data_IF_332991127225
#
_entry.id   IF_332991127225
#
_cell.length_a   1.000
_cell.length_b   1.000
_cell.length_c   1.000
_cell.angle_alpha   90.00
_cell.angle_beta   90.00
_cell.angle_gamma   90.00
#
_symmetry.space_group_name_H-M   'P 1'
#
loop_
_entity.id
_entity.type
_entity.pdbx_description
1 polymer ?
#
# COMPACT_ATOMS: atom_id res chain seq x y z
N UNK A 1 -39.28 -13.73 23.27
CA UNK A 1 -39.78 -12.46 22.52
C UNK A 1 -39.69 -12.32 21.06
N UNK A 2 -40.40 -12.81 20.17
CA UNK A 2 -40.02 -12.37 19.13
C UNK A 2 -41.00 -11.40 18.52
N UNK A 3 -40.21 -10.45 17.23
CA UNK A 3 -40.88 -9.57 16.97
C UNK A 3 -40.47 -9.43 15.57
N UNK A 4 -41.71 -9.38 14.55
CA UNK A 4 -41.34 -9.85 12.95
C UNK A 4 -42.44 -8.96 12.55
N UNK A 5 -42.08 -7.49 12.03
CA UNK A 5 -43.16 -7.16 11.36
C UNK A 5 -42.68 -7.19 9.87
N UNK A 6 -43.64 -7.81 9.01
CA UNK A 6 -43.82 -7.96 7.64
C UNK A 6 -44.21 -6.78 7.04
N UNK A 7 -43.13 -6.32 6.14
CA UNK A 7 -43.56 -5.40 4.99
C UNK A 7 -43.09 -5.84 3.38
N UNK A 8 -43.93 -6.59 3.00
CA UNK A 8 -44.07 -7.26 1.36
C UNK A 8 -45.16 -5.90 0.79
N UNK A 9 -45.01 -5.44 -0.11
CA UNK A 9 -44.09 -5.41 -1.71
C UNK A 9 -44.47 -4.10 -2.39
N UNK A 10 -43.51 -3.24 -2.91
CA UNK A 10 -44.17 -3.74 -4.73
C UNK A 10 -43.16 -2.48 -5.26
N UNK A 11 -43.01 -2.74 -6.73
CA UNK A 11 -41.63 -2.93 -7.70
C UNK A 11 -41.49 -1.24 -8.02
N UNK A 12 -40.16 -1.17 -8.70
CA UNK A 12 -39.94 -0.21 -9.53
C UNK A 12 -39.01 1.15 -9.49
N UNK A 13 -37.58 0.65 -9.32
CA UNK A 13 -36.44 1.80 -8.86
C UNK A 13 -34.95 1.26 -9.15
N UNK A 14 -34.53 1.17 -10.29
CA UNK A 14 -32.87 1.02 -10.75
C UNK A 14 -32.21 1.34 -9.50
N UNK A 15 -31.39 1.11 -8.90
CA UNK A 15 -30.37 1.36 -7.51
C UNK A 15 -30.18 0.69 -6.63
N UNK A 16 -29.47 -0.56 -6.98
CA UNK A 16 -28.51 -1.46 -6.90
C UNK A 16 -27.31 -0.63 -5.79
N UNK A 17 -27.69 -0.60 -4.56
CA UNK A 17 -26.37 0.07 -3.49
C UNK A 17 -25.43 -1.17 -3.58
N UNK A 18 -24.39 -1.41 -4.20
CA UNK A 18 -23.25 -2.21 -4.27
C UNK A 18 -22.75 -2.26 -2.88
N UNK A 19 -23.09 -2.55 -1.59
CA UNK A 19 -22.49 -2.97 -0.41
C UNK A 19 -21.88 -4.06 -0.88
N UNK A 20 -20.83 -4.03 -0.34
CA UNK A 20 -19.33 -5.04 -1.05
C UNK A 20 -19.88 -6.03 0.47
N UNK A 21 -19.65 -7.64 -0.09
CA UNK A 21 -20.20 -9.01 0.76
C UNK A 21 -18.62 -9.21 1.17
N UNK A 22 -18.74 -9.80 2.47
CA UNK A 22 -17.19 -10.87 2.95
C UNK A 22 -17.47 -12.01 2.05
N UNK A 23 -16.07 -12.13 0.73
CA UNK A 23 -16.12 -13.68 0.18
C UNK A 23 -15.46 -12.67 -1.28
N UNK A 24 -15.50 -11.70 -1.50
CA UNK A 24 -14.89 -11.02 -2.84
C UNK A 24 -13.18 -11.85 -3.17
N UNK A 25 -13.25 -12.31 -4.28
CA UNK A 25 -12.25 -12.68 -4.38
C UNK A 25 -10.90 -11.84 -4.96
N UNK A 26 -10.19 -11.58 -4.15
CA UNK A 26 -8.98 -10.56 -4.28
C UNK A 26 -7.39 -11.43 -4.52
N UNK A 27 -7.53 -10.69 -5.96
CA UNK A 27 -5.43 -10.96 -6.59
C UNK A 27 -4.86 -9.82 -6.36
N UNK A 28 -3.25 -10.02 -5.96
CA UNK A 28 -2.81 -9.05 -5.57
C UNK A 28 -2.49 -7.88 -6.53
N UNK A 29 -3.19 -8.23 -7.89
CA UNK A 29 -3.24 -7.82 -8.91
C UNK A 29 -4.60 -7.00 -9.15
N UNK A 30 -5.36 -6.94 -8.36
CA UNK A 30 -6.94 -6.62 -8.43
C UNK A 30 -6.85 -5.43 -7.15
N UNK A 31 -7.55 -4.69 -7.55
CA UNK A 31 -8.39 -3.32 -6.80
C UNK A 31 -7.56 -2.64 -5.42
N UNK A 32 -7.35 -3.02 -4.40
CA UNK A 32 -6.30 -2.72 -2.99
C UNK A 32 -5.12 -2.67 -3.50
N UNK A 33 -4.75 -4.10 -4.13
CA UNK A 33 -3.27 -4.51 -4.31
C UNK A 33 -2.61 -4.19 -5.53
N UNK A 34 -3.34 -3.56 -7.01
CA UNK A 34 -3.15 -2.41 -7.79
C UNK A 34 -2.56 -1.16 -7.16
N UNK A 35 -3.52 -0.42 -6.14
CA UNK A 35 -3.20 0.86 -5.58
C UNK A 35 -1.89 0.64 -4.49
N UNK A 36 -1.72 -0.53 -4.07
CA UNK A 36 -0.56 -0.79 -2.78
C UNK A 36 0.80 -1.00 -3.99
N UNK A 37 0.62 -1.67 -4.99
CA UNK A 37 1.72 -1.68 -5.65
C UNK A 37 2.21 -0.21 -6.57
N UNK A 38 0.84 0.49 -7.10
CA UNK A 38 1.61 1.83 -7.63
C UNK A 38 2.08 2.71 -6.18
N UNK A 39 1.72 2.51 -5.04
CA UNK A 39 2.37 3.53 -4.05
C UNK A 39 3.62 3.22 -3.78
N UNK A 40 3.90 1.32 -3.99
CA UNK A 40 5.60 0.42 -3.30
C UNK A 40 6.42 1.15 -4.85
N UNK A 41 6.02 1.48 -5.86
CA UNK A 41 6.47 1.73 -6.73
C UNK A 41 6.97 3.44 -7.06
N UNK A 42 6.18 3.66 -6.50
CA UNK A 42 6.49 5.63 -5.93
C UNK A 42 7.36 5.69 -5.29
N UNK A 43 7.52 4.89 -4.38
CA UNK A 43 8.53 4.62 -3.09
C UNK A 43 10.19 4.05 -3.91
N UNK A 44 10.14 3.38 -4.33
CA UNK A 44 11.12 2.83 -5.20
C UNK A 44 12.06 3.03 -6.02
N UNK A 45 11.19 4.49 -7.20
CA UNK A 45 11.54 5.09 -7.64
C UNK A 45 12.08 6.77 -6.89
N UNK A 46 11.26 7.02 -5.69
CA UNK A 46 12.16 7.68 -4.95
C UNK A 46 13.51 7.86 -4.15
N UNK A 47 13.52 6.46 -3.72
CA UNK A 47 14.55 5.54 -3.45
C UNK A 47 16.06 5.41 -4.23
N UNK A 48 15.71 5.23 -5.48
CA UNK A 48 16.21 5.02 -6.79
C UNK A 48 16.97 6.71 -7.36
N UNK A 49 15.91 7.22 -6.62
CA UNK A 49 16.25 9.06 -7.74
C UNK A 49 17.59 9.77 -7.06
N UNK A 50 17.98 10.80 -7.81
CA UNK A 50 19.67 11.51 -7.46
C UNK A 50 19.78 11.72 -5.93
N UNK A 51 18.92 12.14 -5.38
CA UNK A 51 18.20 13.35 -4.02
C UNK A 51 17.50 12.52 -3.76
N UNK A 52 17.23 11.10 -2.63
CA UNK A 52 16.18 10.63 -2.34
C UNK A 52 15.64 11.45 -0.86
N UNK A 53 14.37 11.66 -0.81
CA UNK A 53 13.77 12.37 0.62
C UNK A 53 13.75 10.82 1.43
N UNK A 54 13.38 10.02 0.76
CA UNK A 54 13.23 8.63 1.72
C UNK A 54 13.63 7.47 1.00
N UNK A 55 13.66 6.50 2.04
CA UNK A 55 14.05 4.87 1.16
C UNK A 55 13.74 3.98 2.10
N UNK A 56 13.03 3.46 1.20
CA UNK A 56 12.49 2.45 1.17
C UNK A 56 12.78 0.82 0.39
N UNK A 57 14.09 0.18 1.07
CA UNK A 57 14.44 -0.59 0.36
C UNK A 57 13.58 -1.98 -0.04
N UNK A 58 12.50 -2.16 0.55
CA UNK A 58 11.69 -3.52 0.49
C UNK A 58 10.62 -3.23 -0.78
N UNK A 59 10.64 -2.13 -0.87
CA UNK A 59 9.74 -1.16 -2.11
C UNK A 59 9.84 -2.03 -3.55
N UNK A 60 11.35 -2.05 -3.88
CA UNK A 60 11.71 -2.74 -4.94
C UNK A 60 11.71 -4.07 -4.94
N UNK A 61 11.89 -5.02 -4.27
CA UNK A 61 11.46 -6.59 -3.80
C UNK A 61 10.09 -6.70 -3.78
N UNK A 62 9.02 -6.25 -3.56
CA UNK A 62 7.76 -6.32 -3.34
C UNK A 62 7.00 -6.40 -5.38
N UNK A 63 7.57 -5.40 -5.85
CA UNK A 63 7.58 -5.28 -7.21
C UNK A 63 8.01 -6.18 -8.22
N UNK A 64 9.51 -6.39 -8.01
CA UNK A 64 9.93 -7.90 -7.79
C UNK A 64 8.95 -8.78 -8.30
N UNK A 65 8.39 -8.86 -6.67
CA UNK A 65 7.53 -10.39 -6.80
C UNK A 65 6.38 -10.35 -7.46
N UNK A 66 5.68 -9.13 -7.57
CA UNK A 66 4.46 -8.95 -8.14
C UNK A 66 4.98 -9.63 -9.77
N UNK A 67 5.90 -8.92 -10.47
CA UNK A 67 6.00 -8.78 -11.67
C UNK A 67 5.60 -7.72 -12.51
N UNK A 68 5.10 -7.68 -13.91
CA UNK A 68 4.55 -6.55 -14.50
C UNK A 68 3.28 -6.38 -14.04
N UNK A 69 2.52 -4.62 -14.40
CA UNK A 69 1.73 -4.34 -14.53
C UNK A 69 1.49 -2.64 -14.08
N UNK A 70 0.52 -2.11 -14.33
CA UNK A 70 0.10 -0.65 -14.61
C UNK A 70 1.06 0.16 -13.61
N UNK A 71 1.72 -0.51 -12.24
CA UNK A 71 2.46 0.00 -11.58
C UNK A 71 3.85 0.59 -12.12
N UNK A 72 4.26 -0.54 -13.34
CA UNK A 72 5.51 -0.39 -14.22
C UNK A 72 5.66 1.52 -14.53
N UNK A 73 4.11 2.37 -14.60
CA UNK A 73 4.44 3.54 -15.25
C UNK A 73 5.09 4.36 -14.12
N UNK A 74 5.31 3.75 -13.09
CA UNK A 74 5.65 4.80 -11.97
C UNK A 74 7.61 4.40 -11.94
N UNK A 75 7.79 3.54 -12.27
CA UNK A 75 9.32 2.86 -12.03
C UNK A 75 9.99 3.21 -13.68
N UNK A 76 9.19 2.87 -14.76
CA UNK A 76 9.61 4.10 -15.64
C UNK A 76 8.88 4.57 -16.86
N UNK A 77 8.94 5.85 -16.30
CA UNK A 77 8.29 7.34 -16.51
C UNK A 77 8.09 7.49 -17.93
N UNK A 78 9.79 7.18 -18.72
CA UNK A 78 10.40 7.28 -19.69
C UNK A 78 9.52 6.08 -21.15
N UNK A 79 9.41 4.84 -20.43
CA UNK A 79 9.29 3.86 -21.43
C UNK A 79 7.80 4.07 -21.88
N UNK A 80 6.67 4.76 -20.76
CA UNK A 80 5.20 4.96 -21.29
C UNK A 80 5.09 5.52 -22.69
N UNK A 81 4.21 4.57 -23.58
CA UNK A 81 3.51 5.17 -24.18
C UNK A 81 3.55 6.53 -25.12
N UNK A 82 3.52 7.23 -25.79
CA UNK A 82 3.47 7.98 -26.44
C UNK A 82 1.78 8.44 -26.40
N UNK A 83 1.09 7.41 -26.75
CA UNK A 83 -0.24 7.69 -26.62
C UNK A 83 -0.93 8.17 -25.57
N UNK A 84 -0.07 7.64 -24.24
CA UNK A 84 -0.60 8.09 -23.40
C UNK A 84 -0.70 9.30 -22.92
N UNK A 85 0.72 9.96 -23.33
CA UNK A 85 0.76 11.51 -22.88
C UNK A 85 0.37 11.87 -24.13
N UNK A 86 -0.22 12.03 -25.01
CA UNK A 86 -1.45 12.51 -25.74
C UNK A 86 -2.82 12.70 -25.32
N UNK A 87 -3.10 11.66 -24.64
CA UNK A 87 -4.51 11.65 -23.79
C UNK A 87 -4.73 12.84 -23.03
N UNK A 88 -3.26 13.23 -22.45
CA UNK A 88 -3.24 14.45 -21.23
C UNK A 88 -2.19 15.62 -21.65
N UNK A 89 -2.22 16.48 -22.00
CA UNK A 89 -0.94 17.12 -22.08
C UNK A 89 -0.41 17.56 -20.87
N UNK A 90 -1.52 17.08 -19.67
CA UNK A 90 -0.77 17.39 -18.34
C UNK A 90 -0.04 16.19 -17.39
N UNK A 91 -0.03 14.76 -18.13
CA UNK A 91 0.27 13.79 -17.61
C UNK A 91 1.79 13.95 -17.03
N UNK A 92 2.60 14.56 -17.42
CA UNK A 92 3.99 13.91 -16.70
C UNK A 92 4.14 15.22 -15.43
N UNK A 93 3.64 16.19 -15.54
CA UNK A 93 3.66 17.16 -14.37
C UNK A 93 2.94 16.40 -13.40
N UNK A 94 1.61 15.53 -13.74
CA UNK A 94 0.78 14.93 -12.27
C UNK A 94 1.29 13.74 -11.75
N UNK A 95 2.29 13.10 -12.40
CA UNK A 95 3.17 12.07 -12.40
C UNK A 95 4.19 12.34 -11.37
N UNK A 96 4.62 13.44 -11.40
CA UNK A 96 5.99 14.04 -10.98
C UNK A 96 5.54 14.57 -9.34
N UNK A 97 4.15 14.99 -9.78
CA UNK A 97 3.21 15.50 -8.28
C UNK A 97 2.95 14.14 -7.41
N UNK A 98 2.31 13.35 -8.27
CA UNK A 98 2.14 11.52 -7.71
C UNK A 98 3.42 11.28 -7.15
N UNK A 99 4.75 11.47 -7.37
CA UNK A 99 6.27 11.14 -6.94
C UNK A 99 6.17 12.00 -5.78
N UNK A 100 6.11 12.84 -6.05
CA UNK A 100 6.71 13.87 -4.85
C UNK A 100 5.74 14.00 -3.35
N UNK A 101 4.77 13.89 -3.69
CA UNK A 101 3.16 13.25 -2.55
C UNK A 101 3.27 12.07 -1.98
N UNK A 102 4.35 10.84 -2.53
CA UNK A 102 4.61 9.84 -2.29
C UNK A 102 5.47 9.83 -1.01
N UNK A 103 6.73 10.72 -1.55
CA UNK A 103 8.27 10.54 -1.28
C UNK A 103 7.56 11.67 0.32
N UNK A 104 6.88 12.56 0.26
CA UNK A 104 6.59 13.78 0.87
C UNK A 104 5.89 12.72 2.30
N UNK A 105 4.24 12.36 1.45
CA UNK A 105 3.22 11.52 2.66
C UNK A 105 4.23 10.48 3.88
N UNK A 106 5.61 9.55 2.82
CA UNK A 106 5.91 9.09 3.41
C UNK A 106 6.95 9.50 4.62
N UNK A 107 7.73 10.43 4.09
CA UNK A 107 8.55 10.63 5.57
C UNK A 107 7.62 11.70 6.19
N UNK A 108 6.66 12.03 6.15
CA UNK A 108 5.74 12.38 7.43
C UNK A 108 5.46 11.38 8.32
N UNK A 109 4.48 10.43 7.49
CA UNK A 109 4.68 9.17 8.93
C UNK A 109 5.45 8.68 9.14
N UNK A 110 6.91 8.35 8.96
CA UNK A 110 7.95 8.27 9.29
C UNK A 110 8.32 8.74 10.39
N UNK A 111 8.39 10.52 10.21
CA UNK A 111 8.93 11.32 11.23
C UNK A 111 7.69 10.75 12.25
N UNK A 112 6.10 10.85 12.37
CA UNK A 112 5.36 10.69 13.00
C UNK A 112 5.69 9.05 13.74
N UNK A 113 6.01 8.20 13.43
CA UNK A 113 6.74 7.05 13.87
C UNK A 113 7.53 7.41 15.05
N UNK A 114 8.63 7.83 14.50
CA UNK A 114 10.01 7.84 14.98
C UNK A 114 9.79 8.44 16.61
N UNK A 115 9.45 9.53 15.92
CA UNK A 115 8.46 10.89 16.97
C UNK A 115 8.31 10.17 18.25
N UNK A 116 7.40 9.32 17.59
CA UNK A 116 6.21 8.50 18.94
C UNK A 116 6.71 7.66 19.23
N UNK A 117 7.89 7.08 19.17
CA UNK A 117 8.65 5.52 19.42
C UNK A 117 9.70 6.66 20.52
N UNK A 118 9.84 7.71 19.89
CA UNK A 118 11.17 8.33 20.92
C UNK A 118 10.05 9.14 22.03
N UNK A 119 9.04 9.34 22.01
CA UNK A 119 8.50 9.81 23.42
C UNK A 119 7.97 8.82 24.17
N UNK A 120 8.19 7.85 24.19
CA UNK A 120 8.01 6.44 25.06
C UNK A 120 6.83 5.69 24.16
N UNK A 121 6.29 5.41 23.31
CA UNK A 121 5.22 5.17 22.76
C UNK A 121 5.98 3.60 22.31
N UNK A 122 5.26 2.26 22.49
CA UNK A 122 5.43 0.75 22.22
C UNK A 122 4.82 0.41 21.71
N UNK A 123 3.76 0.84 21.23
CA UNK A 123 2.62 -0.03 20.46
C UNK A 123 2.19 0.95 19.45
N UNK A 124 2.15 0.66 18.35
CA UNK A 124 1.78 1.06 16.82
C UNK A 124 1.20 0.32 15.93
N UNK A 125 0.14 0.90 15.35
CA UNK A 125 -1.05 -0.08 14.39
C UNK A 125 -0.77 0.99 13.18
N UNK A 126 -0.73 -0.05 12.03
CA UNK A 126 -1.27 0.30 10.59
C UNK A 126 -2.42 -0.06 10.29
N UNK A 127 -2.79 0.37 9.92
CA UNK A 127 -4.21 0.34 9.26
C UNK A 127 -3.73 0.37 7.37
N UNK A 128 -4.86 -0.63 7.13
CA UNK A 128 -4.72 -0.78 5.19
C UNK A 128 -2.96 -0.68 5.10
N UNK A 129 -2.45 -1.75 5.98
CA UNK A 129 -0.87 -1.71 5.70
C UNK A 129 -0.28 -1.53 4.24
N UNK A 130 -0.72 -2.79 3.44
CA UNK A 130 -0.75 -2.86 2.31
C UNK A 130 0.90 -3.44 2.11
N UNK A 131 1.27 -2.71 1.19
CA UNK A 131 3.13 -3.02 1.22
C UNK A 131 3.79 -1.97 1.84
N UNK A 132 3.16 -0.95 2.75
CA UNK A 132 3.95 -0.70 4.03
C UNK A 132 5.45 -1.49 4.48
N UNK A 133 6.55 -0.86 4.67
CA UNK A 133 7.69 -1.72 5.32
C UNK A 133 8.05 -1.25 6.68
N UNK A 134 7.33 -0.35 6.96
CA UNK A 134 7.85 0.69 8.46
C UNK A 134 8.07 -0.59 9.69
N UNK A 135 7.46 -1.70 9.51
CA UNK A 135 7.67 -2.73 10.65
C UNK A 135 9.15 -3.24 10.21
N UNK A 136 9.99 -2.98 9.15
CA UNK A 136 11.23 -3.76 8.66
C UNK A 136 12.15 -2.54 8.50
N UNK A 137 12.09 -1.44 8.05
CA UNK A 137 12.73 -0.50 7.31
C UNK A 137 12.99 0.68 8.65
N UNK A 138 11.57 0.96 9.86
CA UNK A 138 12.26 2.14 11.08
C UNK A 138 12.99 1.22 12.01
N UNK A 139 14.10 2.41 12.30
CA UNK A 139 14.34 2.12 14.07
C UNK A 139 13.64 1.88 15.33
N UNK A 140 13.02 0.49 15.29
CA UNK A 140 12.51 0.73 16.59
C UNK A 140 12.40 0.67 18.01
N UNK A 141 12.65 1.17 18.50
CA UNK A 141 13.31 0.63 20.36
C UNK A 141 12.62 -0.69 20.88
N UNK A 142 13.76 -1.11 21.26
CA UNK A 142 13.27 -2.46 22.22
C UNK A 142 12.19 -2.56 22.72
N UNK A 143 11.22 -3.63 22.69
CA UNK A 143 10.40 -3.70 23.38
C UNK A 143 8.99 -2.93 22.47
N UNK A 144 9.17 -2.57 21.25
CA UNK A 144 8.05 -2.06 20.37
C UNK A 144 7.66 -3.19 19.96
N UNK A 145 6.36 -3.27 19.77
CA UNK A 145 4.99 -3.83 18.95
C UNK A 145 4.22 -3.10 17.66
N UNK A 146 4.56 -3.49 16.11
CA UNK A 146 4.19 -3.05 15.05
C UNK A 146 2.78 -3.85 14.59
N UNK A 147 1.58 -3.42 15.25
CA UNK A 147 0.14 -4.36 14.55
C UNK A 147 0.21 -3.65 12.86
N UNK A 148 -0.02 -4.93 11.59
CA UNK A 148 -0.50 -4.61 10.69
C UNK A 148 -2.08 -4.95 10.40
N UNK A 149 -3.05 -4.58 10.10
CA UNK A 149 -4.40 -5.00 9.95
C UNK A 149 -4.53 -4.47 8.53
N UNK A 150 -4.82 -5.65 7.56
CA UNK A 150 -5.00 -5.57 5.98
C UNK A 150 -5.12 -7.13 5.87
N UNK A 151 -6.34 -7.07 4.35
CA UNK A 151 -7.02 -7.98 4.17
C UNK A 151 -5.66 -9.49 3.79
N UNK A 152 -5.87 -10.91 4.40
CA UNK A 152 -5.16 -11.84 4.53
C UNK A 152 -4.35 -11.40 3.05
N UNK A 153 -4.90 -11.80 2.26
CA UNK A 153 -4.15 -11.97 0.63
C UNK A 153 -2.72 -11.17 0.39
N UNK A 154 -3.02 -9.53 1.47
CA UNK A 154 -2.34 -8.46 0.60
C UNK A 154 -0.90 -8.85 1.79
N UNK A 155 -1.55 -8.97 3.29
CA UNK A 155 -0.19 -9.68 4.28
C UNK A 155 0.37 -10.91 3.63
N UNK A 156 -0.05 -11.87 3.34
CA UNK A 156 0.35 -13.21 2.77
C UNK A 156 1.11 -12.58 1.99
N UNK A 157 1.19 -12.00 0.81
CA UNK A 157 2.07 -11.81 -0.76
C UNK A 157 3.07 -11.13 -0.34
N UNK A 158 2.94 -10.07 1.20
CA UNK A 158 3.91 -9.23 1.60
C UNK A 158 4.87 -9.91 2.45
N UNK A 159 4.32 -10.77 3.44
CA UNK A 159 5.43 -11.55 4.62
C UNK A 159 5.66 -12.57 3.66
N UNK A 160 5.72 -13.51 2.54
CA UNK A 160 6.02 -14.30 2.08
C UNK A 160 7.36 -13.77 1.01
N UNK A 161 6.92 -12.46 0.30
CA UNK A 161 8.15 -12.16 -0.45
C UNK A 161 9.56 -11.27 0.27
N UNK A 162 9.04 -11.20 1.54
CA UNK A 162 9.88 -11.12 3.06
C UNK A 162 10.84 -12.33 3.32
N UNK A 163 10.12 -13.18 3.59
CA UNK A 163 10.40 -14.55 3.74
C UNK A 163 11.35 -14.85 2.82
N UNK A 164 10.97 -14.79 1.57
CA UNK A 164 11.88 -15.62 0.70
C UNK A 164 13.10 -14.63 0.42
N UNK A 165 13.23 -13.65 0.62
CA UNK A 165 14.64 -12.43 1.03
C UNK A 165 15.63 -12.94 1.68
N UNK A 166 14.88 -13.43 2.93
CA UNK A 166 15.49 -13.68 4.18
C UNK A 166 14.95 -12.78 5.35
N UNK A 167 13.87 -12.03 5.13
CA UNK A 167 12.90 -10.93 6.05
C UNK A 167 12.16 -11.95 7.18
N UNK A 168 12.89 -12.21 8.28
CA UNK A 168 11.45 -13.10 9.44
C UNK A 168 10.86 -12.16 10.00
N UNK A 169 9.70 -12.54 9.85
CA UNK A 169 9.44 -11.79 11.38
C UNK A 169 10.06 -11.76 12.70
N UNK A 170 10.02 -11.09 13.11
CA UNK A 170 10.73 -10.94 14.66
C UNK A 170 9.29 -12.12 15.29
N UNK A 171 10.24 -13.33 16.51
CA UNK A 171 9.42 -13.91 17.17
C UNK A 171 9.85 -14.10 18.58
N UNK A 172 8.95 -13.83 19.09
CA UNK A 172 9.43 -14.03 20.69
C UNK A 172 9.99 -15.16 21.15
N UNK A 173 10.81 -15.29 21.01
CA UNK A 173 11.46 -16.71 22.38
C UNK A 173 11.07 -17.02 23.08
#
# INVERSE_FOLDING_TARGET
>A
MIWTSSVDTDEDGEGATMARTEGDSWDINESVGATALGVAAGRAAETNSENPLIRDPYAQMFLEAAGDGLWNMYLRPEELPAELAALDPHFKERMQAMMGYTASRTLFFDEFFTDAAASGIRQSVILAAGLDARAWRLDWPAGSVVYEIDQPKVLDFKFATLEARGYHRWRPM
#
